data_IF_368946822045
#
_entry.id   IF_368946822045
#
_cell.length_a   1.000
_cell.length_b   1.000
_cell.length_c   1.000
_cell.angle_alpha   90.00
_cell.angle_beta   90.00
_cell.angle_gamma   90.00
#
_symmetry.space_group_name_H-M   'P 1'
#
loop_
_entity.id
_entity.type
_entity.pdbx_description
1 polymer ?
#
# COMPACT_ATOMS: atom_id res chain seq x y z
N UNK A 1 89.72 10.14 -16.20
CA UNK A 1 88.61 10.69 -16.29
C UNK A 1 87.31 10.45 -15.71
N UNK A 2 87.11 9.87 -14.95
CA UNK A 2 85.71 9.50 -14.37
C UNK A 2 84.61 10.25 -14.49
N UNK A 3 83.86 9.92 -15.42
CA UNK A 3 82.69 11.22 -15.72
C UNK A 3 81.53 11.30 -14.67
N UNK A 4 81.20 12.32 -14.07
CA UNK A 4 80.28 12.23 -13.12
C UNK A 4 79.24 12.16 -13.57
N UNK A 5 78.13 11.01 -13.72
CA UNK A 5 76.74 10.65 -14.05
C UNK A 5 75.80 11.58 -13.35
N UNK A 6 75.85 12.53 -13.57
CA UNK A 6 74.30 13.04 -12.86
C UNK A 6 72.74 12.46 -13.20
N UNK A 7 72.62 11.48 -12.29
CA UNK A 7 70.96 11.01 -11.81
C UNK A 7 70.16 12.25 -11.46
N UNK A 8 69.37 12.31 -12.24
CA UNK A 8 68.35 13.62 -12.29
C UNK A 8 67.11 12.94 -11.00
N UNK A 9 67.71 12.98 -9.70
CA UNK A 9 66.48 13.02 -8.65
C UNK A 9 65.00 13.01 -8.84
N UNK A 10 64.78 14.12 -9.83
CA UNK A 10 63.24 14.48 -9.87
C UNK A 10 62.80 12.91 -11.10
N UNK A 11 63.55 12.36 -11.91
CA UNK A 11 63.46 11.37 -12.56
C UNK A 11 62.65 10.02 -11.75
N UNK A 12 63.56 9.46 -10.61
CA UNK A 12 63.21 8.56 -9.90
C UNK A 12 62.13 8.92 -9.02
N UNK A 13 62.26 9.88 -8.35
CA UNK A 13 60.95 10.09 -7.40
C UNK A 13 59.99 10.92 -7.75
N UNK A 14 60.37 11.37 -8.88
CA UNK A 14 58.90 12.65 -9.52
C UNK A 14 57.82 11.43 -10.04
N UNK A 15 58.52 10.04 -10.62
CA UNK A 15 57.58 9.15 -10.83
C UNK A 15 56.63 8.86 -9.56
N UNK A 16 57.34 8.78 -8.59
CA UNK A 16 56.69 7.83 -7.23
C UNK A 16 55.89 8.77 -6.83
N UNK A 17 55.55 10.76 -6.71
CA UNK A 17 54.83 11.22 -6.66
C UNK A 17 53.53 11.61 -7.50
N UNK A 18 53.78 11.06 -8.90
CA UNK A 18 53.02 10.85 -9.22
C UNK A 18 51.85 9.86 -9.61
N UNK A 19 52.64 8.44 -8.75
CA UNK A 19 51.92 7.01 -8.93
C UNK A 19 51.05 7.32 -7.34
N UNK A 20 51.77 8.24 -6.55
CA UNK A 20 50.52 8.62 -5.15
C UNK A 20 49.66 9.52 -5.33
N UNK A 21 49.96 10.12 -6.06
CA UNK A 21 48.60 11.50 -6.28
C UNK A 21 47.48 10.29 -7.48
N UNK A 22 48.26 9.89 -8.09
CA UNK A 22 46.59 8.79 -9.19
C UNK A 22 46.09 7.56 -8.16
N UNK A 23 46.88 7.17 -7.18
CA UNK A 23 46.45 6.13 -6.26
C UNK A 23 45.38 7.02 -5.37
N UNK A 24 45.55 8.49 -4.84
CA UNK A 24 44.82 8.82 -3.40
C UNK A 24 43.64 9.90 -4.76
N UNK A 25 43.84 10.07 -5.81
CA UNK A 25 42.52 10.65 -6.95
C UNK A 25 41.73 9.25 -7.11
N UNK A 26 42.09 8.07 -7.02
CA UNK A 26 41.33 6.88 -7.68
C UNK A 26 40.46 6.69 -6.08
N UNK A 27 40.87 7.12 -5.03
CA UNK A 27 40.13 6.58 -3.48
C UNK A 27 38.64 7.58 -3.41
N UNK A 28 38.89 8.94 -4.08
CA UNK A 28 38.01 10.11 -3.92
C UNK A 28 36.47 9.41 -5.32
N UNK A 29 36.99 8.74 -6.16
CA UNK A 29 35.50 7.85 -6.27
C UNK A 29 34.78 6.74 -5.60
N UNK A 30 35.80 6.05 -4.80
CA UNK A 30 36.15 4.83 -4.02
C UNK A 30 35.23 5.37 -3.06
N UNK A 31 35.50 6.16 -2.36
CA UNK A 31 35.00 6.77 -1.17
C UNK A 31 33.39 7.33 -1.18
N UNK A 32 33.14 8.34 -2.55
CA UNK A 32 31.95 8.30 -2.97
C UNK A 32 31.26 7.67 -3.55
N UNK A 33 31.53 6.19 -3.69
CA UNK A 33 30.76 5.24 -3.94
C UNK A 33 30.41 4.13 -2.25
N UNK A 34 31.43 4.56 -1.46
CA UNK A 34 31.32 3.37 -0.19
C UNK A 34 30.50 4.18 0.54
N UNK A 35 30.27 5.27 0.54
CA UNK A 35 29.78 6.32 1.54
C UNK A 35 28.69 6.68 1.16
N UNK A 36 28.16 6.01 -0.13
CA UNK A 36 27.04 6.63 -0.61
C UNK A 36 25.84 5.40 0.26
N UNK A 37 24.91 6.74 0.73
CA UNK A 37 23.95 5.90 2.14
C UNK A 37 23.00 4.84 0.38
N UNK A 38 22.98 3.59 1.15
CA UNK A 38 22.08 3.21 0.56
C UNK A 38 20.70 4.06 -0.35
N UNK A 39 20.73 4.34 -1.25
CA UNK A 39 19.08 4.79 -1.44
C UNK A 39 18.42 3.53 -1.08
N UNK A 40 17.89 3.62 0.15
CA UNK A 40 17.12 2.53 0.70
C UNK A 40 15.74 3.17 0.31
N UNK A 41 15.31 2.65 -1.13
CA UNK A 41 13.70 3.29 -1.31
C UNK A 41 12.98 2.35 -0.37
N UNK A 42 11.98 3.92 0.73
CA UNK A 42 11.31 3.70 1.55
C UNK A 42 10.13 2.18 1.77
N UNK A 43 11.10 1.17 1.71
CA UNK A 43 10.01 -0.19 1.91
C UNK A 43 10.05 -0.65 3.69
N UNK A 44 10.41 -0.15 4.49
CA UNK A 44 10.69 -0.05 5.92
C UNK A 44 9.25 0.86 6.34
N UNK A 45 8.55 1.57 5.57
CA UNK A 45 7.31 2.30 5.78
C UNK A 45 6.14 1.46 6.27
N UNK A 46 6.49 0.21 5.72
CA UNK A 46 4.83 -0.59 5.83
C UNK A 46 4.75 -1.10 6.93
N UNK A 47 5.79 -1.04 8.19
CA UNK A 47 5.55 -2.09 9.33
C UNK A 47 5.26 -0.70 10.26
N UNK A 48 4.08 -0.14 9.24
CA UNK A 48 3.78 1.05 11.14
C UNK A 48 3.30 0.03 12.29
N UNK A 49 4.33 0.40 13.51
CA UNK A 49 3.87 -0.33 14.45
C UNK A 49 2.26 -0.53 14.95
N UNK A 50 1.74 -1.81 14.70
CA UNK A 50 0.28 -2.03 15.02
C UNK A 50 -0.19 -1.42 16.56
N UNK A 51 -0.10 -0.37 16.61
CA UNK A 51 -0.84 0.47 17.52
C UNK A 51 -2.16 0.69 17.64
N UNK A 52 -3.04 0.94 18.71
CA UNK A 52 -4.47 1.27 19.00
C UNK A 52 -4.84 2.48 18.16
N UNK A 53 -3.63 3.03 17.65
CA UNK A 53 -4.72 4.37 17.14
C UNK A 53 -4.02 4.64 15.79
N UNK A 54 -4.08 3.71 14.96
CA UNK A 54 -3.97 3.54 13.52
C UNK A 54 -5.42 3.40 13.10
N UNK A 55 -5.99 2.48 13.62
CA UNK A 55 -7.28 2.00 13.19
C UNK A 55 -7.94 3.36 13.43
N UNK A 56 -8.63 3.69 12.34
CA UNK A 56 -9.58 5.20 12.37
C UNK A 56 -10.98 4.50 12.13
N UNK A 57 -12.10 4.01 13.13
CA UNK A 57 -12.90 3.08 12.72
C UNK A 57 -14.20 4.04 13.24
N UNK A 58 -15.35 4.46 12.46
CA UNK A 58 -15.96 5.30 12.68
C UNK A 58 -17.36 4.24 14.12
N UNK A 59 -17.56 5.12 15.18
CA UNK A 59 -18.62 4.51 15.61
C UNK A 59 -19.72 3.35 14.74
N UNK A 60 -20.70 2.80 15.05
CA UNK A 60 -21.33 2.36 14.59
C UNK A 60 -21.23 1.08 13.26
N UNK A 61 -20.08 0.93 13.12
CA UNK A 61 -19.24 -0.03 12.64
C UNK A 61 -19.68 -1.97 12.91
N UNK A 62 -20.36 -2.57 12.01
CA UNK A 62 -20.13 -3.84 11.89
C UNK A 62 -19.37 -4.46 11.22
N UNK A 63 -18.54 -5.72 11.75
CA UNK A 63 -17.50 -6.02 11.14
C UNK A 63 -17.94 -7.88 10.41
N UNK A 64 -17.85 -8.20 9.79
CA UNK A 64 -17.86 -9.61 9.06
C UNK A 64 -16.77 -10.39 9.71
N UNK A 65 -16.86 -11.70 9.82
CA UNK A 65 -15.62 -12.97 9.45
C UNK A 65 -14.79 -13.00 8.29
N UNK A 66 -15.51 -12.66 7.09
CA UNK A 66 -15.34 -12.40 5.88
C UNK A 66 -14.09 -10.90 5.77
N UNK A 67 -13.79 -10.11 6.44
CA UNK A 67 -12.85 -9.24 6.67
C UNK A 67 -13.85 -7.70 5.56
N UNK A 68 -15.34 -7.76 5.71
CA UNK A 68 -16.03 -6.82 5.24
C UNK A 68 -16.83 -5.83 6.56
N UNK A 69 -16.86 -4.86 6.27
CA UNK A 69 -17.42 -3.93 6.95
C UNK A 69 -19.15 -3.58 6.40
N UNK A 70 -19.82 -3.04 7.46
CA UNK A 70 -21.22 -2.39 7.39
C UNK A 70 -21.12 -1.28 8.24
N UNK A 71 -21.81 -0.38 8.00
CA UNK A 71 -22.39 0.98 8.64
C UNK A 71 -23.84 1.46 7.98
N UNK A 72 -24.41 1.50 9.14
CA UNK A 72 -25.57 1.79 8.89
C UNK A 72 -25.91 3.69 8.86
N UNK A 73 -26.30 4.54 7.77
CA UNK A 73 -26.37 5.86 7.93
C UNK A 73 -27.75 6.07 8.37
N UNK A 74 -27.79 7.06 8.99
CA UNK A 74 -29.11 7.66 9.19
C UNK A 74 -30.34 8.00 8.19
N UNK A 75 -30.45 7.46 6.77
CA UNK A 75 -30.84 7.45 5.81
C UNK A 75 -31.73 6.16 6.01
N UNK A 76 -31.37 5.48 6.69
CA UNK A 76 -31.42 3.64 6.82
C UNK A 76 -30.66 2.97 5.21
N UNK A 77 -29.58 3.66 4.46
CA UNK A 77 -28.84 3.06 3.75
C UNK A 77 -27.58 2.45 4.31
N UNK A 78 -27.24 1.24 3.94
CA UNK A 78 -26.27 0.59 4.62
C UNK A 78 -24.90 0.77 3.81
N UNK A 79 -23.67 1.52 4.31
CA UNK A 79 -22.51 1.42 3.40
C UNK A 79 -21.78 -0.06 3.68
N UNK A 80 -21.41 -0.55 2.82
CA UNK A 80 -20.24 -1.75 2.56
C UNK A 80 -19.01 -1.68 2.06
N UNK A 81 -18.01 -2.11 2.68
CA UNK A 81 -16.50 -2.26 2.25
C UNK A 81 -15.55 -2.97 3.01
N UNK A 82 -14.54 -3.65 2.47
CA UNK A 82 -13.51 -4.31 3.11
C UNK A 82 -12.84 -3.44 4.14
N UNK A 83 -12.30 -4.00 5.27
CA UNK A 83 -11.74 -3.66 6.27
C UNK A 83 -10.53 -2.71 6.29
N UNK A 84 -9.86 -2.62 7.34
CA UNK A 84 -8.72 -1.77 7.15
C UNK A 84 -7.28 -2.86 7.10
N UNK A 85 -7.84 -3.79 8.02
CA UNK A 85 -6.68 -4.90 8.35
C UNK A 85 -6.48 -5.13 7.36
N UNK A 86 -7.66 -5.80 6.02
CA UNK A 86 -7.51 -6.98 5.00
C UNK A 86 -6.53 -5.28 3.89
N UNK A 87 -6.71 -4.68 4.03
CA UNK A 87 -6.00 -3.70 3.11
C UNK A 87 -4.62 -3.70 3.50
N UNK A 88 -4.18 -3.42 4.64
CA UNK A 88 -2.86 -3.38 5.14
C UNK A 88 -2.50 -4.74 5.24
N UNK A 89 -2.97 -5.77 5.06
CA UNK A 89 -2.55 -7.28 5.09
C UNK A 89 -1.67 -7.65 3.18
N UNK A 90 -3.00 -7.01 2.58
CA UNK A 90 -2.90 -7.00 1.03
C UNK A 90 -2.23 -6.61 -0.07
N UNK A 91 -1.75 -5.04 0.75
CA UNK A 91 -1.33 -3.66 0.11
C UNK A 91 -2.33 -3.07 -0.91
N UNK A 92 -1.80 -2.51 -1.76
CA UNK A 92 -2.83 -1.89 -3.08
C UNK A 92 -3.82 -2.99 -3.94
N UNK A 93 -4.92 -2.49 -3.85
CA UNK A 93 -6.04 -3.34 -4.12
C UNK A 93 -6.57 -2.86 -5.44
N UNK A 94 -6.60 -3.55 -6.09
CA UNK A 94 -7.61 -3.38 -7.43
C UNK A 94 -8.49 -4.01 -7.29
N UNK A 95 -9.51 -3.38 -7.91
CA UNK A 95 -11.19 -3.63 -7.76
C UNK A 95 -11.40 -4.26 -9.36
N UNK A 96 -12.02 -5.26 -9.67
CA UNK A 96 -12.26 -5.85 -10.38
C UNK A 96 -13.95 -5.71 -11.48
N UNK A 97 -14.44 -6.04 -10.44
CA UNK A 97 -16.15 -6.08 -10.49
C UNK A 97 -16.88 -5.69 -9.76
N UNK A 98 -17.93 -4.97 -10.12
CA UNK A 98 -18.28 -4.02 -9.87
C UNK A 98 -19.84 -4.39 -9.92
N UNK A 99 -20.81 -4.44 -8.80
CA UNK A 99 -22.22 -4.60 -9.52
C UNK A 99 -23.10 -3.70 -9.57
N UNK A 100 -24.60 -3.32 -10.33
CA UNK A 100 -25.21 -1.48 -10.54
C UNK A 100 -25.99 -1.59 -9.46
N UNK A 101 -26.46 -0.51 -9.48
CA UNK A 101 -27.64 0.20 -8.53
C UNK A 101 -29.07 -0.46 -8.94
N UNK A 102 -29.32 -1.09 -8.34
CA UNK A 102 -30.89 -1.73 -8.68
C UNK A 102 -30.87 -3.06 -8.49
N UNK A 103 -29.72 -3.54 -8.37
CA UNK A 103 -29.37 -4.85 -8.71
C UNK A 103 -29.74 -5.54 -6.79
N UNK A 104 -29.83 -6.27 -6.79
CA UNK A 104 -30.56 -7.43 -5.07
C UNK A 104 -29.24 -8.08 -4.68
N UNK A 105 -28.42 -8.35 -3.83
CA UNK A 105 -27.35 -9.10 -3.03
C UNK A 105 -27.81 -9.94 -1.77
N UNK A 106 -27.28 -11.08 -1.62
CA UNK A 106 -27.81 -11.42 -0.50
C UNK A 106 -26.40 -11.80 0.27
N UNK A 107 -26.28 -11.58 1.78
CA UNK A 107 -25.24 -11.84 2.38
C UNK A 107 -24.81 -13.05 2.17
N UNK A 108 -23.57 -13.01 2.15
CA UNK A 108 -22.49 -13.78 1.71
C UNK A 108 -22.08 -14.31 0.33
N UNK A 109 -22.75 -13.36 -0.76
CA UNK A 109 -22.66 -13.76 -2.17
C UNK A 109 -21.76 -12.49 -2.54
N UNK A 110 -20.76 -12.79 -3.52
CA UNK A 110 -19.58 -12.01 -3.75
C UNK A 110 -20.22 -10.61 -4.43
N UNK A 111 -19.81 -9.99 -3.68
CA UNK A 111 -19.96 -8.09 -3.87
C UNK A 111 -18.99 -8.00 -5.09
N UNK A 112 -17.45 -8.41 -4.93
CA UNK A 112 -16.32 -7.31 -5.44
C UNK A 112 -15.55 -8.55 -5.55
N UNK A 113 -14.47 -8.45 -6.86
CA UNK A 113 -13.29 -9.11 -6.92
C UNK A 113 -12.10 -8.33 -6.60
N UNK A 114 -11.25 -8.60 -5.47
CA UNK A 114 -10.11 -7.89 -5.54
C UNK A 114 -8.76 -8.42 -5.97
N UNK A 115 -8.07 -7.78 -6.42
CA UNK A 115 -6.37 -8.15 -7.11
C UNK A 115 -5.16 -7.49 -6.08
N UNK A 116 -4.78 -7.97 -5.86
CA UNK A 116 -3.31 -7.45 -5.33
C UNK A 116 -1.87 -7.79 -5.92
N UNK A 117 -1.29 -7.65 -6.08
CA UNK A 117 -0.06 -7.99 -6.83
C UNK A 117 -0.51 -9.49 -7.82
N UNK A 118 -0.21 -10.61 -7.29
CA UNK A 118 -1.08 -12.06 -8.68
C UNK A 118 -2.06 -12.64 -7.36
N UNK A 119 -2.34 -11.89 -6.04
CA UNK A 119 -3.32 -12.70 -5.41
C UNK A 119 -4.46 -12.33 -5.46
N UNK A 120 -5.43 -12.82 -5.95
CA UNK A 120 -7.33 -12.90 -6.47
C UNK A 120 -8.05 -13.15 -4.92
N UNK A 121 -8.82 -12.17 -4.32
CA UNK A 121 -10.12 -12.40 -3.36
C UNK A 121 -11.48 -12.46 -3.88
N UNK A 122 -12.11 -13.07 -3.31
CA UNK A 122 -13.80 -12.46 -3.45
C UNK A 122 -14.03 -12.08 -2.28
N UNK A 123 -14.82 -11.01 -2.31
CA UNK A 123 -15.37 -10.25 -1.14
C UNK A 123 -16.73 -10.20 -1.41
N UNK A 124 -17.27 -10.73 0.00
CA UNK A 124 -18.55 -11.45 0.37
C UNK A 124 -19.17 -10.26 1.21
N UNK A 125 -20.83 -10.26 0.82
CA UNK A 125 -21.27 -8.87 1.35
C UNK A 125 -21.99 -9.00 2.99
N UNK A 126 -21.48 -8.43 3.54
CA UNK A 126 -21.94 -8.36 4.63
C UNK A 126 -23.44 -8.66 5.54
N UNK A 127 -24.21 -8.06 4.04
CA UNK A 127 -25.79 -7.91 4.44
C UNK A 127 -26.41 -8.39 3.38
N UNK A 128 -27.54 -8.68 3.23
CA UNK A 128 -28.85 -8.53 1.99
C UNK A 128 -29.43 -7.45 2.27
N UNK A 129 -29.71 -7.44 0.66
CA UNK A 129 -30.27 -5.84 0.38
C UNK A 129 -30.34 -5.72 -1.28
N UNK A 130 -30.92 -4.37 -1.39
CA UNK A 130 -31.09 -3.79 -2.53
C UNK A 130 -30.20 -2.54 -3.16
N UNK A 131 -28.56 -2.75 -3.78
CA UNK A 131 -27.94 -1.91 -3.70
C UNK A 131 -28.40 -0.63 -4.38
N UNK A 132 -28.39 0.82 -3.67
CA UNK A 132 -29.15 1.67 -3.84
C UNK A 132 -27.94 2.41 -4.65
N UNK A 133 -26.70 2.51 -4.44
CA UNK A 133 -25.52 3.42 -4.95
C UNK A 133 -23.99 2.56 -5.39
N UNK A 134 -23.52 2.73 -6.09
CA UNK A 134 -21.88 2.17 -6.20
C UNK A 134 -21.25 3.16 -6.42
N UNK A 135 -20.03 3.39 -5.36
CA UNK A 135 -18.86 4.18 -5.11
C UNK A 135 -18.31 4.63 -7.03
N UNK A 136 -18.73 5.36 -7.39
CA UNK A 136 -18.06 6.37 -8.50
C UNK A 136 -16.75 6.22 -8.57
N UNK A 137 -16.13 6.69 -7.35
CA UNK A 137 -14.45 7.18 -7.26
C UNK A 137 -13.66 5.88 -7.52
N UNK A 138 -14.42 4.33 -6.88
CA UNK A 138 -13.77 3.27 -7.25
C UNK A 138 -13.80 2.76 -8.57
N UNK A 139 -15.40 2.33 -8.90
CA UNK A 139 -15.52 2.67 -10.35
C UNK A 139 -15.11 3.10 -11.00
N UNK A 140 -14.72 4.32 -11.52
CA UNK A 140 -13.91 5.06 -12.13
C UNK A 140 -12.05 4.75 -11.99
N UNK A 141 -11.62 5.08 -10.99
CA UNK A 141 -10.31 4.33 -10.43
C UNK A 141 -9.84 2.81 -10.79
N UNK A 142 -10.78 2.21 -10.16
CA UNK A 142 -10.29 0.83 -9.93
C UNK A 142 -9.65 0.46 -9.08
N UNK A 143 -9.01 1.36 -8.09
CA UNK A 143 -7.62 1.06 -7.32
C UNK A 143 -8.38 2.04 -5.83
N UNK A 144 -8.03 1.09 -4.94
CA UNK A 144 -8.23 2.03 -3.39
C UNK A 144 -6.61 2.26 -3.23
N UNK A 145 -6.47 3.59 -2.93
CA UNK A 145 -5.21 4.32 -2.51
C UNK A 145 -5.15 4.99 -1.25
N UNK A 146 -6.08 4.94 -0.36
CA UNK A 146 -6.79 5.90 0.47
C UNK A 146 -6.72 5.62 1.87
N UNK A 147 -5.81 6.45 2.80
CA UNK A 147 -5.71 5.92 4.10
C UNK A 147 -7.44 5.50 4.97
N UNK A 148 -8.17 6.82 4.79
CA UNK A 148 -9.26 6.57 4.69
C UNK A 148 -10.63 5.83 4.33
N UNK A 149 -10.15 4.31 4.44
CA UNK A 149 -10.97 2.98 3.87
C UNK A 149 -12.37 3.38 4.40
N UNK A 150 -12.51 3.72 5.44
CA UNK A 150 -14.31 3.62 5.82
C UNK A 150 -14.96 4.32 5.71
N UNK A 151 -14.74 5.60 4.75
CA UNK A 151 -15.18 7.31 4.78
C UNK A 151 -15.01 7.22 2.89
N UNK A 152 -14.34 6.78 2.32
CA UNK A 152 -13.45 7.33 1.12
C UNK A 152 -13.99 5.66 -0.08
N UNK A 153 -13.32 4.81 0.46
CA UNK A 153 -13.05 3.81 0.19
C UNK A 153 -14.34 2.63 -0.23
N UNK A 154 -15.88 3.29 0.65
CA UNK A 154 -16.91 2.01 0.53
C UNK A 154 -16.91 1.83 -1.17
N UNK A 155 -17.95 0.54 -1.01
CA UNK A 155 -18.08 -0.01 -2.25
C UNK A 155 -19.53 0.20 -2.87
N UNK A 156 -20.42 -0.19 -2.17
CA UNK A 156 -22.29 0.14 -2.29
C UNK A 156 -23.05 0.74 -0.72
N UNK A 157 -23.52 1.19 -1.17
CA UNK A 157 -24.69 1.72 -0.55
C UNK A 157 -25.69 0.44 -0.46
N UNK A 158 -26.17 0.24 0.39
CA UNK A 158 -27.38 -1.05 0.18
C UNK A 158 -28.32 -0.48 1.42
N UNK A 159 -29.98 -1.14 0.64
CA UNK A 159 -30.71 -0.92 1.69
C UNK A 159 -31.09 -2.59 2.36
N UNK A 160 -30.91 -2.73 3.65
CA UNK A 160 -30.97 -4.44 4.08
C UNK A 160 -32.12 -4.87 4.26
N UNK A 161 -32.54 -5.56 3.86
CA UNK A 161 -33.63 -6.26 3.80
C UNK A 161 -34.22 -6.85 5.24
N UNK A 162 -32.63 -7.42 5.81
CA UNK A 162 -33.44 -7.87 7.20
C UNK A 162 -32.27 -7.42 8.05
N UNK A 163 -31.80 -5.98 8.38
CA UNK A 163 -30.46 -5.45 9.06
C UNK A 163 -30.56 -6.26 10.28
N UNK A 164 -31.63 -6.79 11.13
CA UNK A 164 -31.67 -6.98 12.79
C UNK A 164 -31.07 -8.37 13.03
N UNK A 165 -31.88 -9.04 12.20
CA UNK A 165 -31.55 -10.41 11.75
C UNK A 165 -30.16 -10.46 12.11
N UNK A 166 -29.42 -10.36 10.50
CA UNK A 166 -27.81 -10.46 9.96
C UNK A 166 -27.12 -9.59 10.63
N UNK A 167 -27.11 -8.52 11.47
CA UNK A 167 -26.53 -7.96 12.62
C UNK A 167 -26.47 -8.98 13.81
N UNK A 168 -27.06 -9.45 14.50
CA UNK A 168 -27.07 -9.87 15.37
C UNK A 168 -25.64 -10.90 16.04
N UNK A 169 -25.36 -11.61 14.89
CA UNK A 169 -24.10 -12.45 14.52
C UNK A 169 -23.11 -11.64 14.71
N UNK A 170 -22.82 -10.15 14.66
CA UNK A 170 -21.44 -9.51 14.58
C UNK A 170 -20.61 -9.73 16.14
#
# INVERSE_FOLDING_TARGET
MEGFTYTNIFETKGIEYIIIICFLLMLIPFWLIVNRKPIVKQLISSVQTLTAGILRIPQGIFFSKNHTWVHLEKTGEAKTGIDDFLYRVVGDVKIKTFKTAGESIKKGEVMAEIIAGEKRLNILSPVSGEITKTNRLLTDNQIITNEDIYENAWFYSIKPANWKEETSGF
#
